data_IF_704172708556
#
_entry.id   IF_704172708556
#
_cell.length_a   1.000
_cell.length_b   1.000
_cell.length_c   1.000
_cell.angle_alpha   90.00
_cell.angle_beta   90.00
_cell.angle_gamma   90.00
#
_symmetry.space_group_name_H-M   'P 1'
#
loop_
_entity.id
_entity.type
_entity.pdbx_description
1 polymer ?
#
# COMPACT_ATOMS: atom_id res chain seq x y z
N UNK A 1 -21.29 -5.58 18.52
CA UNK A 1 -20.83 -4.53 18.21
C UNK A 1 -20.73 -3.48 19.49
N UNK A 2 -21.91 -3.28 20.33
CA UNK A 2 -21.49 -2.19 21.34
C UNK A 2 -20.59 -2.95 22.19
N UNK A 3 -20.85 -4.45 22.68
CA UNK A 3 -19.73 -5.19 23.36
C UNK A 3 -17.62 -5.30 23.15
N UNK A 4 -17.94 -5.32 21.44
CA UNK A 4 -16.67 -5.18 20.88
C UNK A 4 -16.23 -3.75 21.01
N UNK A 5 -17.03 -2.79 20.83
CA UNK A 5 -16.73 -1.19 20.70
C UNK A 5 -16.12 -1.65 22.73
N UNK A 6 -17.07 -1.45 23.62
CA UNK A 6 -16.46 -1.72 24.89
C UNK A 6 -15.12 -2.24 25.24
N UNK A 7 -14.99 -3.19 24.38
CA UNK A 7 -13.70 -3.77 24.64
C UNK A 7 -12.25 -3.56 23.72
N UNK A 8 -12.66 -2.24 23.07
CA UNK A 8 -11.66 -1.93 21.87
C UNK A 8 -11.14 -2.91 20.74
N UNK A 9 -12.38 -3.73 20.40
CA UNK A 9 -11.86 -4.89 19.69
C UNK A 9 -12.92 -4.74 18.02
N UNK A 10 -13.56 -3.25 18.12
CA UNK A 10 -14.62 -2.80 16.87
C UNK A 10 -13.82 -3.46 15.44
N UNK A 11 -14.51 -3.95 14.73
CA UNK A 11 -14.17 -4.33 13.76
C UNK A 11 -13.32 -3.00 12.25
N UNK A 12 -12.56 -3.61 11.76
CA UNK A 12 -11.86 -2.39 10.61
C UNK A 12 -12.32 -3.28 9.20
N UNK A 13 -13.24 -2.28 8.65
CA UNK A 13 -13.33 -2.61 7.34
C UNK A 13 -12.46 -2.04 6.01
N UNK A 14 -11.67 -2.71 4.79
CA UNK A 14 -10.95 -2.14 3.72
C UNK A 14 -12.43 -2.64 2.70
N UNK A 15 -12.73 -0.91 1.82
CA UNK A 15 -13.10 -1.05 0.50
C UNK A 15 -12.55 -1.23 -0.28
N UNK A 16 -12.40 -1.85 -1.64
CA UNK A 16 -11.71 -1.82 -2.91
C UNK A 16 -12.49 -1.39 -3.98
N UNK A 17 -12.42 -0.61 -5.24
CA UNK A 17 -13.16 -0.35 -5.94
C UNK A 17 -11.86 -0.22 -7.18
N UNK A 18 -12.13 -0.67 -8.33
CA UNK A 18 -11.69 -0.57 -10.18
C UNK A 18 -11.41 0.61 -10.42
N UNK A 19 -12.71 0.85 -10.88
CA UNK A 19 -12.84 2.08 -11.69
C UNK A 19 -14.46 2.56 -10.78
N UNK A 20 -14.21 4.29 -10.69
CA UNK A 20 -15.01 5.19 -10.55
C UNK A 20 -15.39 6.10 -12.13
N UNK A 21 -16.25 5.85 -12.84
CA UNK A 21 -16.40 6.63 -13.82
C UNK A 21 -18.11 6.46 -14.05
N UNK A 22 -18.66 7.14 -15.32
CA UNK A 22 -19.67 7.56 -15.70
C UNK A 22 -19.72 7.16 -17.24
N UNK A 23 -18.29 6.70 -17.44
CA UNK A 23 -17.70 6.48 -19.06
C UNK A 23 -17.51 5.22 -18.63
N UNK A 24 -17.50 4.30 -20.60
CA UNK A 24 -17.36 2.96 -20.48
C UNK A 24 -17.67 1.93 -19.24
N UNK A 25 -18.84 1.30 -18.89
CA UNK A 25 -19.27 1.08 -17.51
C UNK A 25 -19.25 -0.54 -17.78
N UNK A 26 -18.46 -1.29 -17.27
CA UNK A 26 -18.33 -2.22 -16.79
C UNK A 26 -18.75 -3.24 -15.75
N UNK A 27 -18.54 -4.62 -15.42
CA UNK A 27 -18.89 -5.23 -13.83
C UNK A 27 -17.75 -4.45 -13.03
N UNK A 28 -16.56 -4.11 -13.10
CA UNK A 28 -16.02 -3.32 -12.42
C UNK A 28 -16.03 -1.89 -11.81
N UNK A 29 -17.30 -1.16 -12.68
CA UNK A 29 -17.07 0.14 -12.63
C UNK A 29 -18.40 0.24 -11.68
N UNK A 30 -18.70 1.50 -10.91
CA UNK A 30 -18.90 2.18 -10.36
C UNK A 30 -19.23 3.67 -10.77
N UNK A 31 -20.54 4.16 -11.09
CA UNK A 31 -20.86 5.64 -10.89
C UNK A 31 -20.26 6.54 -10.29
N UNK A 32 -19.96 7.77 -10.32
CA UNK A 32 -19.38 8.63 -9.33
C UNK A 32 -20.32 8.62 -7.76
N UNK A 33 -21.88 8.85 -8.90
CA UNK A 33 -22.48 9.20 -7.74
C UNK A 33 -22.81 7.88 -6.83
N UNK A 34 -23.15 6.98 -7.17
CA UNK A 34 -23.41 5.97 -6.77
C UNK A 34 -21.49 5.79 -5.27
N UNK A 35 -20.58 6.36 -5.65
CA UNK A 35 -19.43 6.04 -5.02
C UNK A 35 -19.65 7.11 -3.98
N UNK A 36 -19.57 8.72 -4.33
CA UNK A 36 -20.30 9.05 -3.31
C UNK A 36 -21.20 8.85 -2.36
N UNK A 37 -22.28 8.16 -3.16
CA UNK A 37 -23.56 7.69 -1.98
C UNK A 37 -22.44 6.43 -0.91
N UNK A 38 -21.48 5.87 -1.49
CA UNK A 38 -21.16 4.68 -0.67
C UNK A 38 -20.18 5.25 0.56
N UNK A 39 -19.59 6.40 -0.46
CA UNK A 39 -18.77 7.10 0.93
C UNK A 39 -19.51 8.43 2.22
N UNK A 40 -20.20 8.59 1.61
CA UNK A 40 -21.19 9.41 2.57
C UNK A 40 -22.04 8.44 3.68
N UNK A 41 -22.80 7.01 3.36
CA UNK A 41 -23.04 6.00 4.41
C UNK A 41 -21.76 5.70 5.06
N UNK A 42 -20.46 5.54 4.43
CA UNK A 42 -19.41 5.12 5.30
C UNK A 42 -19.47 6.41 6.64
N UNK A 43 -18.98 7.47 5.71
CA UNK A 43 -18.79 8.71 6.89
C UNK A 43 -19.95 8.77 8.15
N UNK A 44 -20.95 8.55 7.67
CA UNK A 44 -22.33 8.24 8.44
C UNK A 44 -21.88 7.37 9.57
N UNK A 45 -21.08 6.07 9.20
CA UNK A 45 -21.42 5.06 10.41
C UNK A 45 -20.41 4.57 11.04
N UNK A 46 -19.10 4.82 9.99
CA UNK A 46 -17.93 4.44 10.41
C UNK A 46 -16.69 5.73 10.85
N UNK A 47 -15.90 5.30 11.62
CA UNK A 47 -14.20 6.26 11.58
C UNK A 47 -13.52 6.18 9.98
N UNK A 48 -14.11 6.84 9.13
CA UNK A 48 -12.54 6.61 7.75
C UNK A 48 -11.36 6.85 8.31
N UNK A 49 -10.53 6.01 7.92
CA UNK A 49 -8.91 6.02 8.23
C UNK A 49 -8.85 5.42 7.22
N UNK A 50 -7.20 5.98 7.04
CA UNK A 50 -6.03 5.37 5.95
C UNK A 50 -5.61 3.85 6.49
N UNK A 51 -4.94 2.82 5.56
CA UNK A 51 -4.38 1.62 5.63
C UNK A 51 -3.51 1.69 6.96
N UNK A 52 -2.54 2.99 6.80
CA UNK A 52 -1.32 3.13 7.77
C UNK A 52 -2.46 3.12 9.05
N UNK A 53 -3.58 3.72 9.53
CA UNK A 53 -3.96 3.80 10.91
C UNK A 53 -4.53 2.59 10.96
N UNK A 54 -5.14 1.99 10.35
CA UNK A 54 -5.98 0.52 10.06
C UNK A 54 -4.86 -0.60 10.51
N UNK A 55 -3.56 -0.42 10.03
CA UNK A 55 -2.14 -1.32 10.62
C UNK A 55 -2.12 -1.52 11.70
N UNK A 56 -1.76 0.04 12.33
CA UNK A 56 -1.75 0.56 13.49
C UNK A 56 -2.66 -0.24 14.47
N UNK A 57 -4.58 -0.02 14.34
CA UNK A 57 -4.70 -0.61 15.47
C UNK A 57 -4.76 -2.10 15.50
N UNK A 58 -4.58 -2.61 13.91
CA UNK A 58 -4.52 -4.06 14.46
C UNK A 58 -3.07 -4.58 15.56
N UNK A 59 -1.77 -3.66 14.89
CA UNK A 59 -0.57 -3.87 15.96
C UNK A 59 -0.77 -3.95 17.44
N UNK A 60 -1.41 -2.31 17.62
CA UNK A 60 -1.68 -2.20 18.97
C UNK A 60 -3.08 -3.20 19.76
N UNK A 61 -3.83 -3.64 19.28
CA UNK A 61 -4.67 -4.52 19.42
C UNK A 61 -5.87 -3.45 19.97
N UNK A 62 -6.01 -2.73 19.32
CA UNK A 62 -7.24 -1.50 19.91
C UNK A 62 -7.80 -0.96 18.70
N UNK A 63 -8.67 -0.87 18.52
CA UNK A 63 -9.89 -0.70 17.85
C UNK A 63 -10.93 0.04 18.73
N UNK A 64 -11.37 1.56 19.22
CA UNK A 64 -12.31 1.83 19.85
C UNK A 64 -13.77 2.20 19.30
N UNK A 65 -14.03 2.23 17.88
CA UNK A 65 -14.59 2.20 17.05
C UNK A 65 -14.62 1.86 15.66
N UNK A 66 -15.68 0.96 15.35
CA UNK A 66 -16.02 0.82 13.79
C UNK A 66 -15.50 1.62 12.99
N UNK A 67 -14.13 1.03 12.27
CA UNK A 67 -13.45 1.62 11.19
C UNK A 67 -13.70 1.65 9.77
N UNK A 68 -13.07 2.47 8.81
CA UNK A 68 -13.24 1.41 7.16
C UNK A 68 -12.07 2.44 6.40
N UNK A 69 -11.33 1.87 5.65
CA UNK A 69 -10.56 2.53 5.27
C UNK A 69 -10.69 2.49 3.16
N UNK A 70 -10.66 2.99 2.47
CA UNK A 70 -10.90 2.95 0.90
C UNK A 70 -9.76 3.11 0.29
N UNK A 71 -9.86 2.07 -1.02
CA UNK A 71 -8.74 1.08 -1.54
C UNK A 71 -9.22 1.95 -3.10
N UNK A 72 -8.44 1.34 -3.67
CA UNK A 72 -8.55 1.59 -5.49
C UNK A 72 -7.50 0.52 -6.07
N UNK A 73 -7.75 -0.19 -6.86
CA UNK A 73 -6.55 -1.16 -7.37
C UNK A 73 -6.28 -0.47 -9.34
N UNK A 74 -5.91 -1.16 -9.84
CA UNK A 74 -5.32 -0.96 -11.39
C UNK A 74 -4.48 -0.03 -11.75
N UNK A 75 -5.11 1.48 -11.20
CA UNK A 75 -4.80 2.69 -11.48
C UNK A 75 -5.01 3.32 -12.84
N UNK A 76 -6.29 2.89 -13.04
CA UNK A 76 -7.61 3.96 -14.02
C UNK A 76 -7.03 4.66 -13.81
N UNK A 77 -7.03 6.07 -15.51
CA UNK A 77 -6.64 7.38 -15.20
C UNK A 77 -7.98 8.09 -14.69
N UNK A 78 -9.61 7.10 -15.14
CA UNK A 78 -10.58 7.46 -14.63
C UNK A 78 -11.06 8.12 -12.70
N UNK A 79 -10.21 7.13 -12.24
CA UNK A 79 -10.42 7.39 -10.74
C UNK A 79 -9.99 9.08 -10.56
N UNK A 80 -9.05 9.46 -11.63
CA UNK A 80 -8.21 10.92 -11.01
C UNK A 80 -9.24 12.14 -11.56
N UNK A 81 -10.00 11.73 -11.75
CA UNK A 81 -11.22 12.34 -12.78
C UNK A 81 -12.42 12.30 -12.15
N UNK A 82 -12.62 10.98 -11.60
CA UNK A 82 -14.17 11.38 -10.82
C UNK A 82 -14.20 11.03 -9.66
N UNK A 83 -13.05 10.64 -8.66
CA UNK A 83 -12.93 10.05 -7.32
C UNK A 83 -12.00 10.83 -6.96
N UNK A 84 -10.75 10.69 -7.38
CA UNK A 84 -9.29 11.33 -6.31
C UNK A 84 -9.41 12.65 -6.06
N UNK A 85 -9.40 13.75 -6.62
CA UNK A 85 -9.96 15.23 -6.34
C UNK A 85 -11.15 15.40 -5.47
N UNK A 86 -12.43 14.37 -5.47
CA UNK A 86 -13.36 14.92 -4.63
C UNK A 86 -12.86 14.28 -3.50
N UNK A 87 -11.99 13.37 -3.21
CA UNK A 87 -11.65 12.68 -2.00
C UNK A 87 -10.60 13.64 -1.29
N UNK A 88 -9.90 14.39 -1.90
CA UNK A 88 -8.97 14.77 -1.51
C UNK A 88 -9.26 16.83 -0.89
N UNK A 89 -10.22 17.05 -1.77
CA UNK A 89 -11.38 17.74 -1.16
C UNK A 89 -12.05 17.50 -0.22
N UNK A 90 -12.55 16.55 0.14
CA UNK A 90 -12.89 16.37 1.75
C UNK A 90 -12.41 15.96 2.48
N UNK A 91 -10.85 15.45 2.02
CA UNK A 91 -9.80 15.11 3.32
C UNK A 91 -10.39 14.07 3.76
N UNK A 92 -10.68 12.57 2.62
CA UNK A 92 -11.02 11.46 2.76
C UNK A 92 -9.81 10.85 2.69
N UNK A 93 -8.78 10.54 3.07
CA UNK A 93 -7.65 9.18 3.13
C UNK A 93 -7.78 7.82 2.11
N UNK A 94 -7.62 7.69 0.95
CA UNK A 94 -7.47 6.48 0.61
C UNK A 94 -6.09 5.69 -0.22
N UNK A 95 -5.99 4.69 -0.38
CA UNK A 95 -4.87 3.98 -0.79
C UNK A 95 -5.33 3.90 -2.37
N UNK A 96 -3.99 4.18 -3.52
CA UNK A 96 -4.43 3.52 -4.57
C UNK A 96 -3.21 2.81 -5.11
N UNK A 97 -3.59 1.54 -5.41
CA UNK A 97 -2.56 0.74 -6.03
C UNK A 97 -2.53 0.71 -7.47
N UNK A 98 -1.64 -0.17 -7.74
CA UNK A 98 -1.32 0.55 -9.32
C UNK A 98 -0.28 -0.42 -10.21
N UNK A 99 -0.32 -1.01 -11.03
CA UNK A 99 0.30 -1.61 -11.71
C UNK A 99 1.59 -1.41 -12.38
N UNK A 100 2.60 -1.06 -12.07
CA UNK A 100 3.87 -0.41 -12.57
C UNK A 100 4.34 -0.03 -13.65
N UNK A 101 4.02 -1.29 -14.38
CA UNK A 101 4.38 -1.60 -15.70
C UNK A 101 3.71 -1.03 -16.66
N UNK A 102 2.48 -0.81 -16.25
CA UNK A 102 0.97 -0.22 -17.04
C UNK A 102 1.46 1.49 -16.74
N UNK A 103 1.50 2.28 -16.11
CA UNK A 103 1.86 3.35 -15.76
C UNK A 103 2.31 3.83 -16.47
N UNK A 104 4.17 2.98 -16.34
CA UNK A 104 5.58 3.19 -16.67
C UNK A 104 5.27 3.89 -18.21
N UNK A 105 4.48 2.87 -18.67
CA UNK A 105 4.47 2.28 -20.28
C UNK A 105 3.47 3.14 -21.14
N UNK A 106 2.37 3.74 -20.03
CA UNK A 106 1.11 4.63 -20.57
C UNK A 106 -0.02 3.11 -21.21
N UNK A 107 -0.14 1.71 -21.04
CA UNK A 107 -0.02 1.00 -21.75
C UNK A 107 -1.76 0.65 -21.12
N UNK A 108 -2.47 0.54 -21.71
CA UNK A 108 -4.16 -0.42 -21.59
C UNK A 108 -3.80 -1.43 -20.74
N UNK A 109 -4.87 -1.82 -20.04
CA UNK A 109 -4.87 -3.68 -19.72
C UNK A 109 -5.27 -4.21 -20.97
N UNK A 110 -5.02 -5.55 -20.82
CA UNK A 110 -4.64 -6.57 -22.11
C UNK A 110 -6.60 -6.87 -22.19
N UNK A 111 -7.38 -7.21 -21.01
CA UNK A 111 -8.53 -7.11 -21.21
C UNK A 111 -9.84 -6.15 -21.68
N UNK A 112 -9.29 -5.13 -21.52
CA UNK A 112 -9.36 -3.55 -22.49
C UNK A 112 -9.59 -3.79 -23.49
N UNK A 113 -8.76 -4.02 -23.54
CA UNK A 113 -8.17 -3.92 -25.47
C UNK A 113 -8.77 -5.28 -26.28
N UNK A 114 -9.12 -6.10 -25.14
CA UNK A 114 -9.61 -7.32 -26.07
C UNK A 114 -11.38 -7.10 -26.28
N UNK A 115 -11.99 -6.28 -25.12
CA UNK A 115 -12.89 -6.15 -24.78
C UNK A 115 -13.45 -4.96 -26.44
N UNK A 116 -12.28 -4.53 -26.85
CA UNK A 116 -12.36 -3.34 -27.85
C UNK A 116 -13.02 -1.99 -27.21
N UNK A 117 -12.06 -1.95 -26.26
CA UNK A 117 -12.32 -0.45 -25.41
C UNK A 117 -11.21 -0.31 -24.07
N UNK A 118 -9.80 -0.10 -25.07
CA UNK A 118 -8.84 0.26 -24.45
C UNK A 118 -9.20 1.11 -23.50
N UNK A 119 -8.68 1.51 -21.76
CA UNK A 119 -9.23 2.58 -21.24
C UNK A 119 -7.46 2.90 -20.83
N UNK A 120 -6.98 4.18 -20.45
CA UNK A 120 -6.04 4.54 -20.10
C UNK A 120 -6.00 4.63 -18.58
N UNK A 121 -4.90 4.17 -17.90
CA UNK A 121 -3.68 4.48 -17.00
C UNK A 121 -3.19 5.77 -16.66
N UNK A 122 -3.47 5.80 -15.47
CA UNK A 122 -2.87 6.88 -15.31
C UNK A 122 -1.42 7.28 -15.16
N UNK A 123 -1.36 8.67 -15.89
CA UNK A 123 0.59 8.86 -15.74
C UNK A 123 1.31 9.17 -14.55
N UNK A 124 2.82 9.32 -14.63
CA UNK A 124 3.52 9.06 -13.45
C UNK A 124 3.17 10.49 -12.93
N UNK A 125 2.86 11.53 -13.58
CA UNK A 125 2.62 13.23 -13.30
C UNK A 125 1.33 13.04 -12.10
N UNK A 126 0.43 12.36 -12.83
CA UNK A 126 -0.95 12.39 -12.13
C UNK A 126 -0.34 11.25 -11.17
N UNK A 127 0.06 10.15 -10.55
CA UNK A 127 0.88 9.71 -9.43
C UNK A 127 1.10 10.40 -8.53
N UNK A 128 2.28 11.33 -9.25
CA UNK A 128 2.85 12.09 -7.87
C UNK A 128 2.16 13.17 -7.44
N UNK A 129 1.42 14.22 -8.59
CA UNK A 129 0.67 15.02 -8.14
C UNK A 129 -0.36 14.60 -6.65
N UNK A 130 -0.83 12.92 -7.59
CA UNK A 130 -2.09 12.66 -6.20
C UNK A 130 -1.49 12.59 -4.46
N UNK A 131 0.19 12.01 -4.78
CA UNK A 131 0.98 11.48 -3.61
C UNK A 131 0.96 13.31 -2.66
N UNK A 132 1.22 14.14 -3.27
CA UNK A 132 1.66 15.04 -3.31
C UNK A 132 0.34 15.79 -2.17
N UNK A 133 -0.35 15.67 -2.44
CA UNK A 133 -2.16 16.09 -2.27
C UNK A 133 -2.49 14.96 -0.95
N UNK A 134 -1.60 13.59 -0.57
CA UNK A 134 -1.81 12.84 0.48
C UNK A 134 -2.75 12.00 0.10
N UNK A 135 -2.88 11.32 -1.04
CA UNK A 135 -2.82 9.86 -1.60
C UNK A 135 -2.14 8.96 -1.14
N UNK A 136 -2.15 7.78 -0.77
CA UNK A 136 -1.18 6.83 -0.92
C UNK A 136 -1.15 6.26 -2.00
N UNK A 137 0.05 5.73 -2.48
CA UNK A 137 0.49 4.95 -3.57
C UNK A 137 1.04 3.68 -3.15
N UNK A 138 -0.22 2.85 -3.74
CA UNK A 138 0.79 1.23 -3.24
C UNK A 138 0.98 0.30 -4.73
N UNK A 139 1.33 -0.68 -4.38
CA UNK A 139 1.51 -1.33 -5.32
C UNK A 139 0.88 -2.33 -5.90
N UNK A 140 0.48 -2.38 -7.20
CA UNK A 140 0.11 -3.79 -7.52
C UNK A 140 0.09 -4.36 -8.54
N UNK A 141 2.07 -4.95 -8.32
CA UNK A 141 2.63 -5.60 -9.43
C UNK A 141 2.94 -4.78 -10.43
N UNK A 142 3.83 -5.63 -11.41
CA UNK A 142 4.72 -4.61 -12.38
C UNK A 142 3.10 -4.89 -13.36
N UNK A 143 2.87 -5.98 -13.84
CA UNK A 143 2.26 -6.08 -14.76
C UNK A 143 0.73 -7.07 -14.55
N UNK A 144 0.11 -6.67 -13.33
CA UNK A 144 -0.90 -7.25 -12.54
C UNK A 144 -0.81 -8.89 -12.85
N UNK A 145 0.15 -9.29 -12.41
CA UNK A 145 0.33 -10.68 -12.92
C UNK A 145 -1.06 -11.86 -11.82
N UNK A 146 -1.49 -12.81 -12.27
CA UNK A 146 -1.77 -13.80 -11.65
C UNK A 146 -0.56 -14.73 -10.64
N UNK A 147 -0.56 -14.55 -9.46
CA UNK A 147 0.54 -15.50 -8.79
C UNK A 147 0.06 -16.66 -9.18
N UNK A 148 -0.87 -17.36 -9.75
CA UNK A 148 -0.81 -18.71 -9.90
C UNK A 148 -0.29 -19.44 -10.88
N UNK A 149 -0.04 -18.37 -11.85
CA UNK A 149 1.16 -18.53 -12.81
C UNK A 149 2.21 -18.52 -12.77
N UNK A 150 2.96 -18.04 -11.97
CA UNK A 150 3.82 -17.37 -11.42
C UNK A 150 5.10 -18.55 -10.77
N UNK A 151 6.18 -19.34 -11.45
CA UNK A 151 6.34 -20.45 -11.13
C UNK A 151 7.83 -20.53 -10.46
N UNK A 152 8.22 -19.54 -10.52
CA UNK A 152 9.79 -18.93 -10.53
C UNK A 152 10.12 -17.65 -9.37
N UNK A 153 10.95 -17.95 -8.55
CA UNK A 153 11.53 -16.48 -8.02
C UNK A 153 11.77 -15.41 -8.35
N UNK A 154 12.48 -15.59 -9.38
CA UNK A 154 12.49 -14.17 -10.44
C UNK A 154 11.78 -13.71 -10.83
N UNK A 155 11.38 -14.30 -11.49
CA UNK A 155 9.33 -13.44 -11.91
C UNK A 155 8.78 -13.08 -10.48
N UNK A 156 8.64 -13.55 -9.55
CA UNK A 156 7.96 -12.99 -8.18
C UNK A 156 8.56 -11.85 -8.06
N UNK A 157 9.86 -11.85 -7.81
CA UNK A 157 11.02 -11.00 -7.44
C UNK A 157 10.57 -9.57 -8.66
N UNK A 158 10.44 -9.55 -9.90
CA UNK A 158 10.18 -9.26 -10.87
C UNK A 158 8.66 -8.02 -11.31
N UNK A 159 8.03 -8.67 -10.39
CA UNK A 159 6.42 -8.54 -10.17
C UNK A 159 6.27 -7.67 -8.73
N UNK A 160 7.12 -8.37 -7.54
CA UNK A 160 7.20 -7.58 -6.61
C UNK A 160 8.27 -6.29 -6.05
N UNK A 161 9.35 -6.90 -6.42
CA UNK A 161 10.63 -6.36 -5.88
C UNK A 161 11.13 -5.40 -6.89
N UNK A 162 11.13 -5.62 -7.72
CA UNK A 162 11.21 -4.51 -8.93
C UNK A 162 10.27 -3.53 -8.96
N UNK A 163 9.34 -4.05 -9.17
CA UNK A 163 8.12 -3.24 -9.77
C UNK A 163 8.03 -2.11 -8.16
N UNK A 164 8.03 -2.55 -7.12
CA UNK A 164 7.97 -1.54 -5.86
C UNK A 164 9.15 -0.58 -6.22
N UNK A 165 10.34 -1.20 -6.18
CA UNK A 165 11.92 -0.07 -6.49
C UNK A 165 11.48 1.07 -7.50
N UNK A 166 10.56 0.48 -8.70
CA UNK A 166 10.87 1.29 -9.62
C UNK A 166 9.30 2.14 -9.57
N UNK A 167 8.63 1.76 -9.08
CA UNK A 167 7.46 2.69 -8.24
C UNK A 167 7.98 3.79 -7.50
N UNK A 168 8.86 3.15 -6.48
CA UNK A 168 8.84 4.37 -5.46
C UNK A 168 9.58 5.33 -6.06
N UNK A 169 10.62 5.05 -6.96
CA UNK A 169 11.32 6.04 -8.07
C UNK A 169 10.70 7.09 -9.33
N UNK A 170 9.06 6.53 -9.40
CA UNK A 170 8.75 7.22 -10.71
C UNK A 170 8.15 8.38 -9.38
N UNK A 171 7.24 7.75 -8.23
CA UNK A 171 6.21 8.88 -7.25
C UNK A 171 7.47 9.70 -6.54
N UNK A 172 8.65 9.16 -6.11
CA UNK A 172 9.68 9.93 -5.70
C UNK A 172 9.11 9.91 -3.87
N UNK A 173 8.07 8.71 -3.26
CA UNK A 173 7.80 8.34 -2.31
C UNK A 173 7.77 7.06 -1.58
N UNK A 174 7.97 6.33 -0.85
CA UNK A 174 7.59 5.39 -0.08
C UNK A 174 6.68 4.60 -0.34
N UNK A 175 6.52 3.29 -0.87
CA UNK A 175 5.64 2.49 -1.36
C UNK A 175 5.26 1.38 -0.21
N UNK A 176 3.95 1.44 0.79
CA UNK A 176 4.14 1.13 2.16
C UNK A 176 3.47 -0.55 1.88
N UNK A 177 2.44 -0.58 1.07
CA UNK A 177 0.93 -1.32 0.70
C UNK A 177 1.27 -1.93 -0.32
N UNK A 178 0.58 -3.24 -0.43
CA UNK A 178 0.94 -3.75 -1.91
C UNK A 178 -0.71 -4.91 -1.87
N UNK A 179 -1.81 -4.24 -2.97
CA UNK A 179 -2.74 -5.43 -3.26
C UNK A 179 -2.18 -6.69 -4.01
N UNK A 180 -3.24 -7.71 -4.06
CA UNK A 180 -2.57 -9.10 -4.74
C UNK A 180 -3.16 -8.47 -5.76
N UNK A 181 -3.26 -8.95 -6.79
CA UNK A 181 -4.25 -8.56 -8.28
C UNK A 181 -4.81 -10.55 -8.21
N UNK A 182 -6.52 -10.22 -8.64
CA UNK A 182 -7.26 -11.16 -8.23
C UNK A 182 -7.58 -11.46 -6.61
N UNK A 183 -6.73 -11.39 -5.94
CA UNK A 183 -6.65 -11.41 -4.47
C UNK A 183 -7.25 -12.51 -4.09
N UNK A 184 -7.57 -13.88 -4.53
CA UNK A 184 -8.38 -14.70 -3.73
C UNK A 184 -7.18 -15.48 -2.98
N UNK A 185 -7.67 -16.61 -1.96
CA UNK A 185 -6.68 -17.10 -1.51
C UNK A 185 -5.70 -17.98 -2.42
N UNK A 186 -5.90 -18.52 -3.21
CA UNK A 186 -4.84 -18.73 -4.18
C UNK A 186 -3.64 -18.50 -3.99
N UNK A 187 -4.03 -17.15 -4.58
CA UNK A 187 -3.26 -16.30 -5.26
C UNK A 187 -2.24 -15.28 -3.87
N UNK A 188 -2.61 -15.66 -2.85
CA UNK A 188 -1.83 -15.23 -1.36
C UNK A 188 -1.01 -16.35 -0.77
N UNK A 189 -0.05 -16.77 -1.91
CA UNK A 189 1.00 -18.09 -1.68
C UNK A 189 1.72 -17.15 -0.75
N UNK A 190 2.38 -18.72 0.00
CA UNK A 190 3.42 -18.18 1.42
C UNK A 190 4.69 -17.30 0.10
N UNK A 191 5.09 -17.40 -0.49
CA UNK A 191 6.39 -17.16 -0.93
C UNK A 191 6.06 -15.74 -1.50
N UNK A 192 4.73 -15.47 -2.15
CA UNK A 192 4.29 -13.84 -2.62
C UNK A 192 3.91 -13.03 -0.99
N UNK A 193 3.45 -13.36 0.41
CA UNK A 193 3.90 -13.14 1.52
C UNK A 193 5.02 -12.67 2.20
N UNK A 194 5.95 -13.88 1.54
CA UNK A 194 7.30 -13.59 2.17
C UNK A 194 8.08 -12.65 1.41
N UNK A 195 8.25 -12.27 0.05
CA UNK A 195 8.64 -12.01 -0.63
C UNK A 195 8.06 -10.30 -0.43
N UNK A 196 6.75 -10.07 0.00
CA UNK A 196 6.49 -8.78 0.10
C UNK A 196 7.16 -8.48 1.64
N UNK A 197 7.01 -9.57 2.02
CA UNK A 197 7.99 -8.79 4.38
C UNK A 197 9.11 -8.26 4.11
N UNK A 198 10.05 -9.09 2.88
CA UNK A 198 11.21 -8.95 2.50
C UNK A 198 11.97 -7.68 2.03
N UNK A 199 10.95 -7.45 0.88
CA UNK A 199 11.31 -5.83 0.71
C UNK A 199 10.87 -4.50 1.03
N UNK A 200 10.37 -4.88 2.19
CA UNK A 200 9.56 -3.86 3.51
C UNK A 200 8.46 -3.85 3.52
N UNK A 201 7.68 -4.12 3.03
CA UNK A 201 6.36 -3.87 2.13
C UNK A 201 5.51 -4.22 3.72
N UNK A 202 4.99 -2.86 4.27
CA UNK A 202 3.87 -3.02 5.60
C UNK A 202 3.19 -4.19 5.45
N UNK A 203 2.45 -3.72 4.69
CA UNK A 203 1.20 -4.79 4.73
C UNK A 203 0.81 -5.62 3.32
N UNK A 204 -0.25 -6.51 2.94
CA UNK A 204 -0.88 -7.06 1.61
C UNK A 204 -1.91 -6.69 2.00
N UNK A 205 -2.67 -6.80 1.14
CA UNK A 205 -4.18 -6.56 0.31
C UNK A 205 -4.69 -7.60 -0.22
N UNK A 206 -5.66 -7.91 0.33
CA UNK A 206 -6.50 -9.97 -0.61
C UNK A 206 -8.24 -9.17 -1.04
N UNK A 207 -8.59 -9.63 -2.08
CA UNK A 207 -9.99 -9.25 -2.24
C UNK A 207 -11.21 -10.33 -1.99
N UNK A 208 -10.83 -11.30 -0.97
CA UNK A 208 -11.87 -12.31 -0.84
C UNK A 208 -13.02 -12.17 0.08
N UNK A 209 -12.91 -10.73 0.45
CA UNK A 209 -13.88 -10.42 1.87
C UNK A 209 -13.51 -10.70 3.34
N UNK A 210 -14.40 -9.75 4.18
CA UNK A 210 -13.69 -10.35 5.70
C UNK A 210 -13.92 -9.02 6.31
N UNK A 211 -13.67 -9.28 7.86
CA UNK A 211 -13.41 -7.55 8.69
C UNK A 211 -11.77 -7.82 9.66
N UNK A 212 -11.19 -7.01 9.52
CA UNK A 212 -9.95 -7.17 9.96
C UNK A 212 -10.45 -6.71 11.73
N UNK A 213 -9.92 -7.83 12.12
CA UNK A 213 -10.31 -7.85 14.04
C UNK A 213 -9.11 -7.25 14.44
N UNK A 214 -8.87 -6.84 15.60
CA UNK A 214 -7.76 -7.38 16.64
C UNK A 214 -7.48 -8.12 17.05
N UNK A 215 -6.16 -8.83 16.99
CA UNK A 215 -5.54 -10.15 17.00
C UNK A 215 -5.47 -11.14 15.62
N UNK A 216 -5.88 -10.66 14.64
CA UNK A 216 -5.51 -10.76 13.24
C UNK A 216 -3.75 -10.24 13.13
N UNK A 217 -3.55 -11.04 11.77
CA UNK A 217 -2.12 -10.89 11.34
C UNK A 217 -2.11 -9.48 10.73
N UNK A 218 -1.41 -8.09 11.71
CA UNK A 218 -1.62 -6.74 11.35
C UNK A 218 -1.27 -6.09 9.63
N UNK A 219 -0.30 -7.61 9.08
CA UNK A 219 0.29 -7.71 7.75
C UNK A 219 -0.42 -7.80 6.87
N UNK A 220 -1.59 -8.88 6.95
CA UNK A 220 -2.49 -9.53 5.69
C UNK A 220 -3.78 -8.45 5.99
N UNK A 221 -4.08 -7.71 5.22
CA UNK A 221 -4.97 -6.82 5.23
C UNK A 221 -6.45 -6.98 4.01
N UNK A 222 -7.66 -7.85 4.96
CA UNK A 222 -8.39 -8.11 4.00
C UNK A 222 -9.52 -7.08 3.74
N UNK A 223 -9.87 -7.15 2.28
CA UNK A 223 -10.79 -5.94 1.75
C UNK A 223 -12.19 -6.60 1.32
N UNK A 224 -13.15 -5.65 0.91
CA UNK A 224 -14.72 -6.12 0.96
C UNK A 224 -14.64 -5.27 -0.34
N UNK A 225 -15.18 -5.80 -1.55
CA UNK A 225 -15.46 -5.24 -3.10
C UNK A 225 -16.96 -4.07 -2.31
N UNK A 226 -16.34 -2.65 -2.97
CA UNK A 226 -17.27 -1.54 -3.09
C UNK A 226 -18.48 -2.01 -4.17
N UNK A 227 -19.11 -2.85 -4.14
CA UNK A 227 -20.44 -3.60 -4.87
C UNK A 227 -21.38 -2.25 -5.31
N UNK A 228 -21.73 -1.80 -6.24
CA UNK A 228 -22.60 -0.95 -7.04
C UNK A 228 -23.74 -1.43 -6.61
N UNK A 229 -24.46 -2.44 -6.18
CA UNK A 229 -25.53 -2.82 -5.35
C UNK A 229 -25.55 -2.24 -3.87
N UNK A 230 -25.72 -1.25 -3.54
CA UNK A 230 -25.95 -0.48 -2.22
C UNK A 230 -26.38 -1.60 -0.88
N UNK A 231 -27.45 -2.41 -1.50
CA UNK A 231 -27.80 -3.24 -0.57
C UNK A 231 -26.86 -4.55 -0.16
N UNK A 232 -25.79 -5.18 -1.14
CA UNK A 232 -25.07 -5.61 -0.71
C UNK A 232 -23.65 -5.17 -0.19
N UNK A 233 -23.47 -3.91 -0.49
CA UNK A 233 -22.72 -3.12 0.17
C UNK A 233 -22.90 -3.05 1.61
N UNK A 234 -24.18 -2.68 2.08
CA UNK A 234 -24.66 -2.38 3.26
C UNK A 234 -24.39 -3.47 3.92
N UNK A 235 -24.68 -4.68 3.67
CA UNK A 235 -25.18 -6.10 3.93
C UNK A 235 -23.21 -6.25 4.20
N UNK A 236 -22.36 -6.49 3.14
CA UNK A 236 -20.91 -6.71 4.05
C UNK A 236 -20.59 -5.63 4.82
N UNK A 237 -21.31 -4.69 5.17
CA UNK A 237 -20.01 -3.51 5.87
C UNK A 237 -21.40 -3.99 7.55
N UNK A 238 -22.08 -4.59 8.05
CA UNK A 238 -22.99 -5.07 8.83
C UNK A 238 -22.29 -6.12 9.44
N UNK A 239 -21.91 -5.76 10.76
CA UNK A 239 -20.78 -6.46 11.61
C UNK A 239 -21.82 -7.94 11.80
N UNK A 240 -21.47 -9.32 11.19
CA UNK A 240 -22.07 -10.65 11.66
C UNK A 240 -20.61 -11.74 11.90
N UNK A 241 -21.07 -11.91 12.94
CA UNK A 241 -19.81 -12.87 13.96
C UNK A 241 -19.95 -14.32 12.79
N UNK A 242 -21.22 -14.65 12.11
CA UNK A 242 -21.18 -15.57 11.21
C UNK A 242 -20.26 -15.94 9.92
N UNK A 243 -19.88 -14.46 9.65
CA UNK A 243 -18.81 -13.77 8.50
C UNK A 243 -17.53 -14.78 8.83
N UNK A 244 -17.27 -13.98 9.70
CA UNK A 244 -15.66 -14.61 10.81
C UNK A 244 -15.18 -15.83 10.32
N UNK A 245 -16.52 -16.29 10.45
CA UNK A 245 -16.49 -18.51 10.50
C UNK A 245 -16.33 -18.71 8.77
N UNK A 246 -16.36 -17.71 8.22
CA UNK A 246 -16.39 -17.91 6.52
C UNK A 246 -14.99 -17.49 6.18
N UNK A 247 -14.33 -16.81 6.92
CA UNK A 247 -12.84 -16.70 6.23
C UNK A 247 -12.34 -17.96 5.90
N UNK A 248 -11.58 -17.74 4.02
CA UNK A 248 -11.36 -19.20 4.09
C UNK A 248 -9.59 -19.28 4.05
N UNK A 249 -9.11 -20.38 4.04
CA UNK A 249 -7.67 -21.25 4.55
C UNK A 249 -6.78 -20.67 3.43
N UNK A 250 -6.00 -19.82 3.55
CA UNK A 250 -4.77 -19.77 2.43
C UNK A 250 -3.86 -20.80 2.56
N UNK A 251 -3.36 -20.97 1.45
CA UNK A 251 -2.63 -21.79 0.60
C UNK A 251 -0.95 -21.87 1.95
N UNK A 252 -1.11 -23.22 2.48
CA UNK A 252 0.43 -23.30 3.06
C UNK A 252 1.83 -23.75 2.55
N UNK A 253 1.19 -24.14 1.24
CA UNK A 253 2.54 -24.52 0.48
C UNK A 253 2.65 -23.78 -0.73
N UNK A 254 3.86 -23.80 -1.18
CA UNK A 254 4.40 -23.09 -2.25
C UNK A 254 4.65 -23.87 -3.51
N UNK A 255 4.37 -23.46 -4.88
CA UNK A 255 4.92 -24.42 -5.72
C UNK A 255 6.52 -23.98 -5.96
N UNK A 256 6.72 -22.68 -6.12
CA UNK A 256 8.27 -21.83 -5.61
C UNK A 256 9.10 -22.93 -4.09
N UNK A 257 10.30 -23.60 -4.88
CA UNK A 257 10.51 -24.20 -3.49
C UNK A 257 11.33 -23.64 -2.90
N UNK A 258 11.66 -24.09 -1.54
CA UNK A 258 12.38 -23.23 0.21
C UNK A 258 13.07 -22.76 -0.19
N UNK A 259 14.49 -23.75 -1.05
CA UNK A 259 15.77 -23.45 -1.30
C UNK A 259 16.08 -22.30 -2.26
N UNK A 260 14.90 -21.63 -2.97
CA UNK A 260 15.36 -21.05 -4.23
C UNK A 260 14.40 -19.63 -3.61
N UNK A 261 14.32 -19.86 -2.48
CA UNK A 261 13.40 -18.43 -1.64
C UNK A 261 14.83 -17.86 -0.43
N UNK A 262 15.51 -18.44 -0.05
CA UNK A 262 16.95 -17.55 0.37
C UNK A 262 17.48 -16.57 -0.25
N UNK A 263 17.29 -15.02 0.29
CA UNK A 263 17.65 -14.14 -0.70
C UNK A 263 19.27 -14.13 -0.55
N UNK A 264 19.77 -13.71 -1.18
CA UNK A 264 21.48 -13.25 -1.10
C UNK A 264 21.44 -12.18 -0.17
N UNK A 265 20.55 -11.89 0.25
CA UNK A 265 20.38 -10.58 1.15
C UNK A 265 20.62 -11.26 2.67
N UNK A 266 21.83 -12.24 2.69
CA UNK A 266 22.32 -12.26 3.89
C UNK A 266 23.44 -10.98 4.49
N UNK A 267 22.93 -11.05 5.77
CA UNK A 267 24.16 -9.78 6.60
C UNK A 267 25.42 -9.63 6.06
N UNK A 268 26.09 -8.32 5.44
CA UNK A 268 27.51 -8.65 5.24
C UNK A 268 27.99 -8.89 6.67
N UNK A 269 29.06 -9.83 7.15
CA UNK A 269 29.95 -9.57 8.61
C UNK A 269 30.40 -8.56 9.03
N UNK A 270 29.74 -7.87 9.70
CA UNK A 270 30.93 -7.05 10.80
C UNK A 270 32.04 -6.46 10.61
N UNK A 271 32.41 -5.71 10.32
CA UNK A 271 34.20 -5.43 9.84
C UNK A 271 34.54 -5.35 11.36
N UNK A 272 36.14 -6.35 11.41
CA UNK A 272 37.15 -6.47 12.83
C UNK A 272 36.99 -5.09 13.59
N UNK A 273 36.91 -5.04 14.09
CA UNK A 273 37.29 -4.05 15.58
C UNK A 273 38.59 -4.76 15.22
N UNK A 274 39.51 -3.68 15.30
CA UNK A 274 41.45 -3.80 15.81
C UNK A 274 41.03 -3.26 17.10
N UNK A 275 42.03 -3.51 17.68
CA UNK A 275 41.79 -2.50 19.47
C UNK A 275 42.77 -1.38 19.26
N UNK A 276 42.23 -0.44 19.87
CA UNK A 276 43.15 0.52 19.89
C UNK A 276 43.97 0.49 21.55
N UNK A 277 45.12 0.44 21.09
CA UNK A 277 46.41 0.45 22.13
C UNK A 277 46.26 1.49 23.17
N UNK A 278 46.14 1.79 23.84
CA UNK A 278 46.14 3.07 25.08
C UNK A 278 47.65 3.32 25.25
N UNK A 279 48.35 4.18 25.11
CA UNK A 279 49.75 4.06 25.37
C UNK A 279 49.91 5.53 25.91
N UNK A 280 49.52 6.31 27.45
CA UNK A 280 50.18 7.35 28.26
C UNK A 280 51.12 7.59 27.68
N UNK A 281 51.78 9.02 27.60
CA UNK A 281 52.77 9.51 28.41
C UNK A 281 53.06 10.81 28.51
N UNK A 282 53.07 12.17 29.00
CA UNK A 282 53.90 13.22 29.38
C UNK A 282 54.27 14.14 28.39
N UNK A 283 54.11 15.09 28.92
CA UNK A 283 55.15 16.51 28.62
C UNK A 283 55.03 17.57 27.83
N UNK A 284 54.80 18.52 27.52
CA UNK A 284 55.06 20.11 28.84
C UNK A 284 54.82 21.13 27.71
N UNK A 285 54.65 22.56 28.96
CA UNK A 285 54.45 23.48 28.21
C UNK A 285 54.53 24.73 26.61
N UNK A 286 53.93 25.52 27.20
CA UNK A 286 54.76 26.65 26.54
C UNK A 286 53.57 27.56 25.03
N UNK A 287 53.18 28.48 25.55
CA UNK A 287 53.13 30.09 26.08
C UNK A 287 53.49 30.93 24.99
N UNK A 288 52.68 31.51 23.70
CA UNK A 288 53.04 33.32 24.08
C UNK A 288 53.12 33.39 22.35
N UNK A 289 52.12 34.10 21.71
CA UNK A 289 52.14 35.38 21.32
C UNK A 289 51.40 35.21 19.93
N UNK A 290 51.32 35.96 19.03
CA UNK A 290 50.49 37.09 18.95
C UNK A 290 50.27 37.45 17.78
N UNK A 291 48.97 38.54 17.41
CA UNK A 291 49.32 39.71 16.40
C UNK A 291 48.22 39.09 15.25
N UNK A 292 47.09 39.96 15.31
CA UNK A 292 46.27 41.48 14.88
C UNK A 292 46.70 41.18 13.00
N UNK A 293 45.78 41.80 13.05
CA UNK A 293 45.11 42.70 11.59
C UNK A 293 45.25 42.33 10.42
N UNK A 294 43.87 42.59 9.38
CA UNK A 294 43.43 43.72 9.03
C UNK A 294 42.08 43.53 8.26
N UNK A 295 40.91 43.22 8.25
CA UNK A 295 39.89 43.70 7.28
C UNK A 295 40.27 45.34 7.00
N UNK A 296 39.38 45.12 5.85
CA UNK A 296 38.14 45.79 5.24
C UNK A 296 37.95 44.96 3.76
N UNK A 297 36.04 44.70 3.70
CA UNK A 297 35.39 45.81 3.27
C UNK A 297 35.94 46.66 2.28
N UNK A 298 35.10 46.68 1.15
CA UNK A 298 33.80 46.26 1.10
C UNK A 298 33.25 46.34 -0.23
N UNK A 299 32.53 47.23 -1.25
CA UNK A 299 31.64 46.04 -1.67
C UNK A 299 30.67 46.76 -3.45
N UNK A 300 30.03 46.46 -4.28
CA UNK A 300 29.07 46.69 -5.35
C UNK A 300 29.00 46.44 -6.57
N UNK A 301 27.47 46.01 -6.96
CA UNK A 301 26.92 46.28 -8.25
C UNK A 301 26.90 45.24 -9.28
N UNK A 302 26.79 44.61 -10.38
CA UNK A 302 24.99 44.80 -10.79
C UNK A 302 24.49 43.35 -10.64
#
# INVERSE_FOLDING_TARGET
MRELTEENRAPISVLFYHRVADTHPNDWTISKDQFVRHIEYCREHFEIISLGEAQTRLQQKRSPRPAIAITFDDGYAENMRFAIPWLICNRIPCTYFVATEHVRNGRPFAHDVENRCPLDVNTIEQLRAASHCGIEIGLHTANHADFNRITTRSELETEIVDAKMDLEIMIGERVNYFAVPYGLPEQMRPAVMQTARDCGLRGICSAYGGYNMVGDDPFHIRRIHGDPDFIRLRNWLSFDERKLRQTPTLPTEDVIAERDLRSPFSASPANSRTPIVTTSNLLENGSLLGGSSLLPDTPLQA
#
